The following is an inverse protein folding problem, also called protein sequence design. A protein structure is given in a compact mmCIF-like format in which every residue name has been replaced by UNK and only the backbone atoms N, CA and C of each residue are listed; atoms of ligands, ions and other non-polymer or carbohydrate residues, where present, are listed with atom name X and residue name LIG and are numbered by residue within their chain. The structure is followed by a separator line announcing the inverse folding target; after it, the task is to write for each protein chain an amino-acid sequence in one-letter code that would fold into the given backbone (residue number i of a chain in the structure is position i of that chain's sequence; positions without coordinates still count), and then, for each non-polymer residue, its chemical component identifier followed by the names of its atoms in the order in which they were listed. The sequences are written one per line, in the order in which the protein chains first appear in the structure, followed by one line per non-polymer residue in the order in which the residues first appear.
data_IF_145941118076
#
_entry.id   IF_145941118076
#
_cell.length_a   1.000
_cell.length_b   1.000
_cell.length_c   1.000
_cell.angle_alpha   90.00
_cell.angle_beta   90.00
_cell.angle_gamma   90.00
#
_symmetry.space_group_name_H-M   'P 1'
#
loop_
_entity.id
_entity.type
_entity.pdbx_description
1 polymer ?
#
# COMPACT_ATOMS: atom_id res chain seq x y z
N UNK A 1 40.35 -14.12 35.06
CA UNK A 1 39.89 -14.64 36.59
C UNK A 1 38.57 -13.86 37.08
N UNK A 2 37.34 -14.30 37.01
CA UNK A 2 36.49 -13.92 38.01
C UNK A 2 35.96 -15.41 38.35
N UNK A 3 35.39 -15.61 39.49
CA UNK A 3 34.99 -15.99 40.54
C UNK A 3 33.25 -16.55 40.06
N UNK A 4 33.11 -17.57 39.79
CA UNK A 4 31.65 -18.16 40.13
C UNK A 4 31.07 -18.62 41.36
N UNK A 5 29.77 -17.69 41.72
CA UNK A 5 29.19 -18.16 42.96
C UNK A 5 27.97 -18.94 42.58
N UNK A 6 28.38 -20.33 43.02
CA UNK A 6 27.61 -21.50 42.89
C UNK A 6 26.40 -20.93 43.99
N UNK A 7 24.97 -21.00 43.74
CA UNK A 7 23.69 -20.68 44.55
C UNK A 7 23.01 -22.39 44.51
N UNK A 8 23.05 -22.60 45.04
CA UNK A 8 22.15 -23.99 45.58
C UNK A 8 21.03 -24.18 46.22
N UNK A 9 20.16 -24.55 45.16
CA UNK A 9 18.81 -24.27 45.13
C UNK A 9 18.06 -25.70 45.86
N UNK A 10 17.68 -25.84 47.16
CA UNK A 10 17.21 -27.01 47.99
C UNK A 10 15.53 -27.71 46.97
N UNK A 11 16.08 -28.60 46.70
CA UNK A 11 14.78 -29.18 46.12
C UNK A 11 13.71 -29.16 47.55
N UNK A 12 12.25 -28.86 47.11
CA UNK A 12 11.51 -28.96 48.13
C UNK A 12 10.17 -30.14 47.07
N UNK A 13 10.49 -31.44 47.23
CA UNK A 13 9.35 -32.60 47.04
C UNK A 13 7.77 -31.98 47.29
N UNK A 14 6.80 -31.83 46.90
CA UNK A 14 5.41 -31.26 47.30
C UNK A 14 4.68 -31.47 46.23
N UNK A 15 3.60 -32.97 46.18
CA UNK A 15 3.02 -33.79 44.79
C UNK A 15 2.02 -32.74 45.25
N UNK A 16 1.69 -32.55 44.41
CA UNK A 16 -0.29 -31.85 44.60
C UNK A 16 -0.26 -31.39 42.86
N UNK A 17 -1.22 -32.63 42.59
CA UNK A 17 -1.85 -33.00 41.44
C UNK A 17 -2.81 -31.73 41.29
N UNK A 18 -2.55 -30.87 40.26
CA UNK A 18 -4.36 -30.00 40.10
C UNK A 18 -3.88 -30.73 38.69
N UNK A 19 -4.58 -31.61 37.85
CA UNK A 19 -5.02 -31.46 36.62
C UNK A 19 -6.02 -30.29 36.28
N UNK A 20 -5.25 -29.40 36.02
CA UNK A 20 -5.91 -27.85 35.86
C UNK A 20 -5.70 -27.78 33.64
N UNK A 21 -7.20 -27.69 33.83
CA UNK A 21 -6.98 -27.00 32.34
C UNK A 21 -6.94 -25.78 32.28
N UNK A 22 -5.09 -25.25 32.02
CA UNK A 22 -5.09 -24.12 31.54
C UNK A 22 -5.94 -23.53 30.39
N UNK A 23 -6.32 -22.67 30.04
CA UNK A 23 -6.91 -22.10 28.80
C UNK A 23 -5.33 -22.05 28.30
N UNK A 24 -5.43 -22.58 27.11
CA UNK A 24 -3.98 -22.33 26.66
C UNK A 24 -4.05 -20.73 26.25
N UNK A 25 -2.93 -20.09 26.62
CA UNK A 25 -2.61 -18.47 26.33
C UNK A 25 -2.01 -18.40 25.15
N UNK A 26 -2.97 -17.59 23.82
CA UNK A 26 -2.32 -17.77 22.63
C UNK A 26 -1.88 -16.77 22.69
N UNK A 27 -0.57 -16.29 21.61
CA UNK A 27 0.21 -15.71 21.69
C UNK A 27 -0.32 -14.15 21.37
N UNK A 28 0.38 -13.00 21.66
CA UNK A 28 0.04 -11.92 21.56
C UNK A 28 0.51 -11.72 19.59
N UNK A 29 -0.33 -10.99 19.16
CA UNK A 29 -0.36 -10.51 17.37
C UNK A 29 0.56 -9.38 17.36
N UNK A 30 1.25 -9.08 17.24
CA UNK A 30 2.43 -8.42 17.10
C UNK A 30 3.39 -8.48 16.14
N UNK A 31 3.92 -7.70 15.24
CA UNK A 31 5.10 -6.50 14.58
C UNK A 31 6.28 -6.50 14.47
N UNK A 32 7.51 -7.31 15.20
CA UNK A 32 8.55 -6.71 15.83
C UNK A 32 9.51 -5.73 14.30
N UNK A 33 9.17 -4.62 13.81
CA UNK A 33 10.71 -4.18 12.83
C UNK A 33 12.00 -4.29 13.38
N UNK A 34 12.47 -4.93 12.65
CA UNK A 34 14.18 -5.12 13.01
C UNK A 34 14.85 -3.81 11.50
N UNK A 35 15.51 -2.56 12.37
CA UNK A 35 15.73 -1.72 11.61
C UNK A 35 17.32 -2.18 11.64
N UNK A 36 17.57 -2.23 10.34
CA UNK A 36 19.11 -2.43 10.56
C UNK A 36 19.61 -1.24 9.22
N UNK A 37 21.26 -1.54 8.72
CA UNK A 37 21.88 -1.09 8.02
C UNK A 37 22.31 -1.42 6.64
N UNK A 38 22.38 -1.29 5.38
CA UNK A 38 23.10 -2.10 4.16
C UNK A 38 24.66 -1.35 4.44
N UNK A 39 24.74 -2.96 3.51
CA UNK A 39 26.49 -3.40 3.85
C UNK A 39 27.24 -1.98 3.84
N UNK A 40 27.23 -1.16 3.52
CA UNK A 40 27.64 0.29 3.05
C UNK A 40 27.94 1.39 4.25
N UNK A 41 26.61 1.47 4.77
CA UNK A 41 26.22 2.33 6.32
C UNK A 41 27.20 2.83 7.16
N UNK A 42 27.67 3.73 7.24
CA UNK A 42 28.90 3.52 9.06
C UNK A 42 27.44 4.04 9.61
N UNK A 43 27.30 3.80 11.22
CA UNK A 43 26.87 4.55 12.03
C UNK A 43 27.14 6.32 12.25
N UNK A 44 28.23 6.17 12.01
CA UNK A 44 28.38 7.58 12.24
C UNK A 44 27.88 8.61 11.80
N UNK A 45 28.27 8.62 9.99
CA UNK A 45 27.22 9.00 9.29
C UNK A 45 25.62 9.71 9.81
N UNK A 46 24.92 9.11 10.25
CA UNK A 46 24.11 8.66 10.79
C UNK A 46 23.50 10.02 12.34
N UNK A 47 22.48 11.14 12.00
CA UNK A 47 22.12 12.14 13.00
C UNK A 47 21.14 11.46 14.16
N UNK A 48 20.41 10.78 13.61
CA UNK A 48 19.58 10.02 14.33
C UNK A 48 18.53 9.11 13.55
N UNK A 49 17.33 8.74 13.65
CA UNK A 49 16.31 8.00 13.34
C UNK A 49 14.96 8.08 14.13
N UNK A 50 13.97 9.12 13.01
CA UNK A 50 12.54 8.97 13.40
C UNK A 50 12.01 8.07 12.86
N UNK A 51 10.91 7.28 13.48
CA UNK A 51 9.84 6.43 13.20
C UNK A 51 8.23 6.59 13.08
N UNK A 52 7.72 6.75 12.27
CA UNK A 52 6.53 7.14 12.53
C UNK A 52 5.76 5.89 12.42
N UNK A 53 4.50 5.55 13.11
CA UNK A 53 3.47 4.31 12.69
C UNK A 53 2.05 5.01 12.60
N UNK A 54 1.89 4.77 11.69
CA UNK A 54 0.02 4.75 11.00
C UNK A 54 -0.54 3.56 10.71
N UNK A 55 -2.13 3.60 10.41
CA UNK A 55 -2.87 2.62 9.80
C UNK A 55 -2.80 2.97 8.14
N UNK A 56 -3.17 4.26 7.53
CA UNK A 56 -2.70 4.56 6.32
C UNK A 56 -1.42 5.25 6.11
N UNK A 57 -0.67 4.78 4.86
CA UNK A 57 0.45 5.20 4.56
C UNK A 57 0.35 7.20 3.98
N UNK A 58 -0.45 7.37 3.18
CA UNK A 58 -0.26 8.86 3.30
C UNK A 58 -1.06 9.82 4.69
N UNK A 59 -1.98 9.11 5.24
CA UNK A 59 -1.89 10.02 6.52
C UNK A 59 -0.66 9.74 7.47
N UNK A 60 0.27 8.87 7.24
CA UNK A 60 1.47 8.16 8.09
C UNK A 60 2.50 9.31 7.50
N UNK A 61 2.60 9.73 6.05
CA UNK A 61 3.38 10.75 5.79
C UNK A 61 3.07 12.04 5.99
N UNK A 62 1.68 12.73 5.95
CA UNK A 62 1.27 13.40 6.82
C UNK A 62 1.58 14.36 7.81
N UNK A 63 1.40 12.89 9.31
CA UNK A 63 2.31 12.82 10.31
C UNK A 63 3.45 13.18 10.35
N UNK A 64 4.51 12.54 9.31
CA UNK A 64 6.06 13.13 9.23
C UNK A 64 6.08 14.58 8.74
N UNK A 65 5.50 15.10 7.82
CA UNK A 65 5.60 16.30 7.75
C UNK A 65 5.06 17.36 8.84
N UNK A 66 4.09 16.55 9.52
CA UNK A 66 3.50 17.52 10.94
C UNK A 66 4.70 17.37 11.84
N UNK A 67 5.80 16.82 11.76
CA UNK A 67 6.73 16.36 12.91
C UNK A 67 6.23 15.57 14.00
N UNK A 68 4.77 14.89 13.55
CA UNK A 68 4.71 13.57 14.63
C UNK A 68 5.57 12.34 14.74
N UNK A 69 5.60 11.95 15.19
CA UNK A 69 7.17 10.33 15.95
C UNK A 69 6.44 9.84 17.14
N UNK A 70 6.44 8.60 16.61
CA UNK A 70 6.46 7.54 17.11
C UNK A 70 7.45 7.39 18.11
N UNK A 71 8.37 7.09 17.81
CA UNK A 71 9.43 7.23 18.41
C UNK A 71 10.97 7.63 17.52
N UNK A 72 11.85 8.36 18.63
CA UNK A 72 13.01 8.39 17.94
C UNK A 72 14.53 7.62 18.28
N UNK A 73 15.50 7.27 17.84
CA UNK A 73 16.73 6.55 18.53
C UNK A 73 17.87 7.16 17.74
N UNK A 74 19.01 7.73 18.13
CA UNK A 74 20.19 7.67 18.14
C UNK A 74 21.32 6.66 17.92
N UNK A 75 20.64 5.67 18.30
CA UNK A 75 21.70 4.57 18.74
C UNK A 75 21.97 3.76 17.46
N UNK A 76 23.24 3.03 17.30
CA UNK A 76 22.96 2.46 16.25
C UNK A 76 24.39 1.54 17.17
N UNK A 77 24.35 0.17 17.04
CA UNK A 77 25.02 -0.53 17.22
C UNK A 77 26.35 -0.98 15.60
N UNK A 78 27.29 -0.19 15.74
CA UNK A 78 28.65 -0.40 14.69
C UNK A 78 28.76 -1.69 14.46
N UNK A 79 28.67 -2.74 15.29
CA UNK A 79 29.54 -4.59 15.04
C UNK A 79 27.83 -4.99 14.47
N UNK A 80 27.01 -4.68 14.75
CA UNK A 80 25.67 -5.59 13.87
C UNK A 80 24.98 -4.39 13.20
N UNK A 81 25.55 -3.78 12.68
CA UNK A 81 24.67 -2.47 11.86
C UNK A 81 23.36 -2.45 11.91
N UNK A 82 22.97 -2.54 13.23
CA UNK A 82 21.59 -2.34 14.00
C UNK A 82 21.32 -1.18 14.45
N UNK A 83 20.40 -0.43 13.83
CA UNK A 83 19.47 0.48 14.90
C UNK A 83 18.78 0.62 16.40
N UNK A 84 17.96 -0.78 16.15
CA UNK A 84 17.40 -1.07 17.02
C UNK A 84 15.78 -1.86 16.66
N UNK A 85 15.13 -2.03 17.21
CA UNK A 85 13.62 -2.61 17.35
C UNK A 85 13.03 -2.22 17.95
N UNK A 86 11.37 -2.07 17.17
CA UNK A 86 10.33 -1.53 17.40
C UNK A 86 9.09 -2.63 17.34
N UNK A 87 8.26 -2.73 18.11
CA UNK A 87 7.44 -3.67 18.54
C UNK A 87 5.81 -2.87 17.99
N UNK A 88 5.25 -3.49 16.88
CA UNK A 88 3.79 -2.59 16.62
C UNK A 88 2.81 -3.69 17.00
N UNK A 89 1.97 -3.72 17.61
CA UNK A 89 0.59 -4.19 18.08
C UNK A 89 -0.29 -3.28 17.27
N UNK A 90 -1.86 -4.54 17.02
CA UNK A 90 -2.60 -3.75 16.19
C UNK A 90 -3.67 -3.09 16.93
N UNK A 91 -3.90 -2.19 16.41
CA UNK A 91 -5.01 -1.13 17.07
C UNK A 91 -6.63 -2.04 16.82
N UNK A 92 -7.85 -1.09 16.34
CA UNK A 92 -9.21 -1.44 15.86
C UNK A 92 -8.79 -1.93 14.44
N UNK A 93 -8.01 -1.38 13.95
CA UNK A 93 -7.47 -1.94 11.93
C UNK A 93 -6.30 -3.28 12.36
N UNK A 94 -6.38 -3.62 11.08
CA UNK A 94 -5.35 -5.46 10.99
C UNK A 94 -4.20 -4.52 9.92
N UNK A 95 -4.75 -3.56 9.66
CA UNK A 95 -2.98 -2.43 8.95
C UNK A 95 -2.30 -1.84 9.92
N UNK A 96 -0.77 -2.00 9.15
CA UNK A 96 -0.03 -1.21 9.75
C UNK A 96 0.63 -0.27 8.78
N UNK A 97 1.09 1.09 8.56
CA UNK A 97 1.83 1.75 7.67
C UNK A 97 3.33 2.15 8.82
N UNK A 98 4.14 1.98 8.57
CA UNK A 98 5.63 2.73 9.04
C UNK A 98 6.01 3.30 7.94
N UNK A 99 6.46 4.23 8.55
CA UNK A 99 7.83 5.06 7.76
C UNK A 99 9.06 5.81 8.77
N UNK A 100 10.29 5.30 8.02
CA UNK A 100 11.41 5.15 9.19
C UNK A 100 12.37 6.10 8.29
N UNK A 101 12.64 7.69 9.35
CA UNK A 101 13.16 8.42 8.54
C UNK A 101 14.69 8.71 9.16
N UNK A 102 15.92 8.69 8.58
CA UNK A 102 17.08 8.44 8.93
C UNK A 102 17.88 9.87 8.76
N UNK A 103 18.52 10.73 8.96
CA UNK A 103 18.96 11.93 8.93
C UNK A 103 20.17 11.22 8.44
N UNK A 104 20.54 11.04 7.43
CA UNK A 104 21.72 10.46 6.76
C UNK A 104 23.05 11.90 6.64
N UNK A 105 22.96 13.03 5.79
CA UNK A 105 23.69 13.61 5.82
C UNK A 105 24.19 14.39 6.81
N UNK A 106 25.50 15.12 6.95
CA UNK A 106 26.47 14.95 8.22
C UNK A 106 25.87 16.27 8.55
N UNK A 107 25.82 17.18 7.88
CA UNK A 107 24.92 18.60 7.77
C UNK A 107 23.64 19.10 8.41
N UNK A 108 22.98 17.66 8.51
CA UNK A 108 21.67 17.86 8.95
C UNK A 108 21.35 17.36 10.60
N UNK A 109 21.32 18.80 11.32
CA UNK A 109 21.73 18.06 13.19
C UNK A 109 20.33 16.83 13.60
N UNK A 110 19.55 16.80 12.58
CA UNK A 110 18.37 16.24 13.09
C UNK A 110 17.53 15.20 11.97
N UNK A 111 16.73 14.07 12.17
CA UNK A 111 15.53 13.58 11.19
C UNK A 111 14.45 14.71 11.35
N UNK A 112 14.38 15.76 12.45
CA UNK A 112 12.76 16.48 11.87
C UNK A 112 13.16 17.85 11.03
N UNK A 113 14.80 17.55 10.44
CA UNK A 113 14.67 18.61 9.33
C UNK A 113 14.23 17.89 8.23
N UNK A 114 13.89 16.65 7.92
CA UNK A 114 13.84 15.50 7.03
C UNK A 114 12.06 15.73 6.93
N UNK A 115 11.65 16.76 5.36
CA UNK A 115 10.22 16.91 5.53
C UNK A 115 9.80 16.16 4.08
N UNK A 116 8.75 15.85 3.88
CA UNK A 116 8.47 15.55 2.41
C UNK A 116 8.23 17.29 1.57
N UNK A 117 8.28 16.72 -0.06
CA UNK A 117 8.11 15.72 -0.74
C UNK A 117 9.78 15.02 -1.17
N UNK A 118 10.71 16.25 -0.39
CA UNK A 118 11.76 15.77 -0.93
C UNK A 118 12.63 15.05 -0.18
N UNK A 119 12.72 15.03 1.26
CA UNK A 119 13.51 14.61 2.06
C UNK A 119 15.20 14.86 1.75
N UNK A 120 15.10 16.19 1.40
CA UNK A 120 17.11 16.53 1.53
C UNK A 120 18.19 15.66 2.28
N UNK A 121 19.13 15.19 1.71
CA UNK A 121 19.75 14.54 3.20
C UNK A 121 19.34 13.33 3.96
N UNK A 122 18.40 12.79 3.52
CA UNK A 122 18.12 11.73 4.52
C UNK A 122 17.56 10.33 3.46
N UNK A 123 17.76 9.96 4.23
CA UNK A 123 17.02 7.95 3.55
C UNK A 123 15.43 7.59 4.09
N UNK A 124 14.56 7.73 3.59
CA UNK A 124 13.35 7.39 3.84
C UNK A 124 12.86 5.87 3.62
N UNK A 125 12.65 4.44 4.87
CA UNK A 125 12.15 3.16 4.36
C UNK A 125 10.83 3.23 4.69
N UNK A 126 10.06 2.71 4.11
CA UNK A 126 8.24 2.59 4.07
C UNK A 126 7.96 1.12 4.18
N UNK A 127 7.16 0.74 5.20
CA UNK A 127 6.51 -0.56 5.23
C UNK A 127 5.10 -0.51 5.56
N UNK A 128 4.22 -1.46 4.50
CA UNK A 128 2.90 -1.64 5.08
C UNK A 128 2.80 -2.71 4.91
N UNK A 129 1.92 -3.19 6.14
CA UNK A 129 1.38 -4.88 6.21
C UNK A 129 0.35 -4.78 7.41
N UNK A 130 -0.24 -6.23 6.58
CA UNK A 130 -1.56 -6.65 7.60
C UNK A 130 -1.12 -7.50 8.89
N UNK A 131 -1.61 -7.19 10.01
CA UNK A 131 -1.11 -8.13 11.00
C UNK A 131 -1.79 -9.64 10.77
N UNK A 132 -1.05 -10.81 11.27
CA UNK A 132 -1.88 -11.82 11.38
C UNK A 132 -2.12 -12.47 13.03
N UNK A 133 -3.62 -12.52 12.74
CA UNK A 133 -3.98 -13.36 14.27
C UNK A 133 -3.25 -14.07 14.97
N UNK A 134 -3.04 -13.67 16.44
CA UNK A 134 -2.00 -14.69 17.09
C UNK A 134 -0.31 -15.11 16.69
N UNK A 135 -0.18 -14.24 15.99
CA UNK A 135 1.17 -14.71 15.47
C UNK A 135 2.55 -13.36 15.77
N UNK A 136 3.47 -13.59 16.24
CA UNK A 136 4.43 -12.71 16.49
C UNK A 136 5.60 -12.70 15.42
N UNK A 137 5.28 -11.61 14.67
CA UNK A 137 6.04 -11.40 13.18
C UNK A 137 7.23 -10.24 13.32
N UNK A 138 8.34 -10.93 12.74
CA UNK A 138 9.47 -10.11 12.36
C UNK A 138 10.00 -9.70 10.65
N UNK A 139 10.19 -8.11 11.11
CA UNK A 139 10.00 -7.22 9.46
C UNK A 139 11.05 -6.84 9.71
N UNK A 140 12.39 -6.84 8.89
CA UNK A 140 12.99 -6.48 8.57
C UNK A 140 12.83 -4.83 7.71
N UNK A 141 13.34 -4.14 8.04
CA UNK A 141 13.67 -2.34 7.61
C UNK A 141 15.03 -2.16 6.92
N UNK A 142 15.62 -2.09 5.95
CA UNK A 142 17.24 -1.87 5.53
C UNK A 142 17.09 -0.44 4.98
N UNK A 143 18.19 0.15 5.68
CA UNK A 143 18.54 1.20 5.62
C UNK A 143 19.78 1.61 4.51
N UNK A 144 19.27 1.69 3.29
CA UNK A 144 20.06 1.58 2.14
C UNK A 144 20.92 3.38 1.58
N UNK A 145 22.24 3.23 1.38
CA UNK A 145 22.83 4.32 1.39
C UNK A 145 22.30 5.27 -0.19
N UNK A 146 22.02 4.47 -0.91
CA UNK A 146 22.21 4.37 -2.50
C UNK A 146 21.07 5.05 -2.43
N UNK A 147 19.64 5.42 -1.03
CA UNK A 147 18.25 5.76 -0.97
C UNK A 147 18.64 7.17 -0.65
N UNK A 148 19.45 7.79 -0.38
CA UNK A 148 19.81 9.25 -0.18
C UNK A 148 19.28 10.21 -1.21
N UNK A 149 18.63 11.21 -0.85
CA UNK A 149 17.86 12.43 -1.47
C UNK A 149 17.00 11.57 -2.79
N UNK A 150 16.29 10.12 -2.43
CA UNK A 150 15.34 9.33 -3.40
C UNK A 150 13.93 9.70 -3.06
N UNK A 151 13.23 10.58 -3.49
CA UNK A 151 12.06 10.67 -3.63
C UNK A 151 10.76 9.88 -4.03
N UNK A 152 10.58 8.46 -3.30
CA UNK A 152 9.67 7.75 -3.51
C UNK A 152 8.33 8.32 -2.58
N UNK A 153 7.23 7.85 -3.18
CA UNK A 153 5.80 8.28 -3.13
C UNK A 153 5.64 7.90 -1.29
N UNK A 154 4.21 7.77 -1.25
CA UNK A 154 3.81 7.59 -0.03
C UNK A 154 3.26 5.86 0.23
N UNK A 155 3.29 4.86 -1.32
CA UNK A 155 3.00 3.80 -0.73
C UNK A 155 4.22 3.34 -1.41
N UNK A 156 5.39 3.78 -2.04
CA UNK A 156 6.68 2.89 -2.15
C UNK A 156 7.49 3.51 -1.32
N UNK A 157 8.68 2.40 -1.21
CA UNK A 157 10.04 2.41 -0.30
C UNK A 157 11.12 2.06 -1.34
N UNK A 158 12.56 2.93 -1.26
CA UNK A 158 13.28 2.88 -1.59
C UNK A 158 14.32 1.37 -1.39
N UNK A 159 14.97 1.16 -2.66
CA UNK A 159 15.92 -0.29 -2.41
C UNK A 159 16.89 0.48 -3.49
N UNK A 160 17.94 0.43 -3.28
CA UNK A 160 19.47 0.18 -3.97
C UNK A 160 18.89 1.70 -5.54
N UNK A 161 18.53 2.94 -4.27
CA UNK A 161 18.10 3.61 -5.28
C UNK A 161 17.20 3.67 -6.35
N UNK A 162 15.94 2.91 -6.18
CA UNK A 162 14.91 2.86 -6.92
C UNK A 162 13.31 2.07 -6.17
N UNK A 163 12.78 2.91 -6.41
CA UNK A 163 11.74 2.93 -5.27
C UNK A 163 10.93 1.61 -6.23
N UNK A 164 10.47 0.33 -4.90
CA UNK A 164 9.54 -0.06 -5.40
C UNK A 164 8.14 -0.01 -4.28
N UNK A 165 7.15 -1.20 -4.21
CA UNK A 165 5.97 -1.23 -3.60
C UNK A 165 6.33 -1.36 -2.28
N UNK A 166 5.64 -0.26 -0.73
CA UNK A 166 5.94 -0.54 0.00
C UNK A 166 5.33 -1.56 0.82
N UNK A 167 4.03 -1.94 0.29
CA UNK A 167 3.18 -3.59 0.76
C UNK A 167 3.83 -4.63 0.80
N UNK A 168 3.49 -5.16 1.87
CA UNK A 168 3.84 -6.51 2.41
C UNK A 168 2.83 -7.53 2.53
N UNK A 169 2.52 -8.78 1.92
CA UNK A 169 2.01 -9.69 1.73
C UNK A 169 2.64 -10.57 2.25
N UNK A 170 1.94 -11.25 3.62
CA UNK A 170 2.52 -11.82 4.81
C UNK A 170 1.71 -13.43 4.15
N UNK A 171 2.59 -14.20 3.51
CA UNK A 171 1.87 -15.67 3.89
C UNK A 171 2.51 -16.48 4.54
N UNK A 172 1.46 -17.26 5.50
CA UNK A 172 1.95 -18.50 6.57
C UNK A 172 2.92 -17.50 7.33
N UNK A 173 3.83 -18.44 7.84
CA UNK A 173 5.02 -17.68 9.11
C UNK A 173 6.24 -17.89 8.30
N UNK A 174 6.14 -16.81 6.99
CA UNK A 174 7.76 -17.02 6.19
C UNK A 174 7.76 -15.48 6.68
N UNK A 175 9.44 -15.48 6.71
CA UNK A 175 9.97 -13.84 6.92
C UNK A 175 9.22 -13.27 5.57
N UNK A 176 8.86 -12.00 6.05
CA UNK A 176 8.46 -11.04 4.76
C UNK A 176 9.97 -10.61 3.81
N UNK A 177 9.62 -10.65 2.70
CA UNK A 177 11.05 -10.08 1.82
C UNK A 177 10.96 -8.78 1.68
N UNK A 178 12.39 -8.58 1.84
CA UNK A 178 12.62 -7.03 1.42
C UNK A 178 12.08 -6.50 0.12
N UNK A 179 11.71 -5.25 0.04
CA UNK A 179 10.88 -4.62 -0.88
C UNK A 179 11.44 -4.83 -2.44
N UNK A 180 11.02 -5.16 -3.12
CA UNK A 180 11.45 -5.78 -4.96
C UNK A 180 12.46 -7.10 -4.62
N UNK A 181 12.26 -7.98 -3.48
CA UNK A 181 13.31 -9.14 -3.80
C UNK A 181 11.62 -10.24 -4.19
N UNK A 182 12.41 -11.03 -4.64
CA UNK A 182 11.34 -11.82 -5.11
C UNK A 182 11.51 -13.12 -4.69
N UNK A 183 10.60 -13.96 -4.05
CA UNK A 183 10.77 -14.98 -3.44
C UNK A 183 12.21 -16.41 -4.21
N UNK A 184 12.79 -15.94 -5.43
CA UNK A 184 13.94 -16.87 -5.88
C UNK A 184 15.36 -16.01 -5.65
N UNK A 185 15.63 -14.74 -4.96
CA UNK A 185 16.28 -14.26 -4.62
C UNK A 185 16.55 -12.73 -5.52
N UNK A 186 15.65 -13.11 -6.72
CA UNK A 186 15.80 -12.24 -7.92
C UNK A 186 15.48 -10.68 -7.51
N UNK A 187 15.50 -9.65 -8.12
CA UNK A 187 14.60 -8.38 -8.14
C UNK A 187 14.24 -8.51 -9.10
N UNK A 188 12.44 -7.43 -8.36
CA UNK A 188 11.13 -7.91 -9.16
C UNK A 188 11.39 -6.35 -10.18
N UNK A 189 12.06 -6.32 -11.10
CA UNK A 189 12.22 -5.38 -11.89
C UNK A 189 10.86 -4.58 -12.51
N UNK A 190 9.88 -5.45 -12.26
CA UNK A 190 8.35 -4.46 -13.16
C UNK A 190 7.92 -4.38 -11.68
N UNK A 191 8.33 -4.37 -10.30
CA UNK A 191 7.50 -3.81 -8.91
C UNK A 191 8.33 -2.21 -8.98
N UNK A 192 9.12 -1.47 -9.60
CA UNK A 192 9.59 0.08 -9.91
C UNK A 192 8.72 0.29 -10.23
N UNK A 193 8.30 1.52 -8.98
CA UNK A 193 6.94 2.11 -9.14
C UNK A 193 8.07 3.73 -10.14
N UNK A 194 7.60 4.28 -10.96
CA UNK A 194 8.23 5.49 -11.52
C UNK A 194 7.37 6.57 -10.60
N UNK A 195 8.51 7.10 -10.15
CA UNK A 195 7.02 8.41 -8.85
C UNK A 195 6.50 9.24 -10.01
N UNK A 196 5.99 9.72 -10.02
CA UNK A 196 5.03 10.99 -10.67
C UNK A 196 5.38 12.39 -10.99
N UNK A 197 6.14 12.41 -10.26
CA UNK A 197 7.40 13.23 -10.11
C UNK A 197 7.88 13.82 -11.81
N UNK A 198 6.88 14.57 -12.05
CA UNK A 198 6.98 15.13 -13.66
C UNK A 198 8.10 16.01 -14.33
N UNK A 199 9.26 14.59 -14.63
CA UNK A 199 10.20 15.49 -15.11
C UNK A 199 9.99 16.72 -15.80
N UNK A 200 10.43 17.59 -15.46
CA UNK A 200 10.19 19.21 -15.69
C UNK A 200 10.46 18.72 -17.37
N UNK A 201 9.12 19.29 -18.31
CA UNK A 201 9.19 18.89 -19.72
C UNK A 201 9.72 19.79 -20.08
N UNK A 202 11.62 19.97 -20.45
CA UNK A 202 12.12 20.23 -21.25
C UNK A 202 12.04 20.55 -22.74
N UNK A 203 10.51 20.86 -22.66
CA UNK A 203 10.07 21.44 -24.50
C UNK A 203 11.20 21.95 -24.89
N UNK A 204 12.14 21.01 -25.86
CA UNK A 204 13.30 20.88 -26.73
C UNK A 204 12.28 20.68 -28.14
N UNK A 205 12.29 22.59 -28.58
CA UNK A 205 11.91 23.15 -30.16
C UNK A 205 12.25 21.63 -30.71
N UNK A 206 11.92 21.15 -31.10
CA UNK A 206 11.98 19.67 -32.22
C UNK A 206 11.94 20.55 -33.52
N UNK A 207 12.94 21.67 -33.68
CA UNK A 207 13.17 22.07 -34.89
C UNK A 207 13.16 20.77 -36.35
N UNK A 208 11.79 20.10 -36.59
CA UNK A 208 12.45 19.15 -37.34
C UNK A 208 11.57 19.84 -38.82
N UNK A 209 13.08 20.13 -39.24
CA UNK A 209 12.82 20.23 -40.92
C UNK A 209 12.59 18.71 -41.46
N UNK A 210 11.43 17.99 -41.57
CA UNK A 210 11.50 17.00 -42.61
C UNK A 210 11.38 17.47 -43.86
N UNK A 211 12.40 17.04 -45.15
CA UNK A 211 12.47 16.80 -46.61
C UNK A 211 10.91 15.88 -46.84
N UNK A 212 10.18 16.63 -46.91
CA UNK A 212 9.68 15.59 -47.86
C UNK A 212 10.07 14.72 -48.51
N UNK A 213 9.27 13.41 -49.04
CA UNK A 213 10.00 12.20 -49.54
C UNK A 213 9.06 11.12 -49.72
N UNK A 214 8.03 11.28 -50.26
CA UNK A 214 7.40 10.04 -51.68
C UNK A 214 6.43 8.56 -50.28
N UNK A 215 5.18 9.32 -50.79
CA UNK A 215 4.54 8.52 -51.44
C UNK A 215 4.91 6.76 -50.95
N UNK A 216 4.12 5.81 -50.58
CA UNK A 216 4.07 4.63 -50.30
C UNK A 216 2.61 4.51 -49.82
N UNK A 217 1.74 4.24 -50.38
CA UNK A 217 0.16 3.44 -50.59
C UNK A 217 0.56 2.02 -50.47
N UNK A 218 0.42 1.09 -49.01
CA UNK A 218 0.08 0.53 -49.11
C UNK A 218 -1.03 -0.21 -47.54
N UNK A 219 -2.12 -0.43 -47.80
CA UNK A 219 -3.59 -1.17 -46.99
C UNK A 219 -2.64 -1.70 -45.72
N UNK A 220 -2.82 -0.87 -44.40
CA UNK A 220 -2.37 -1.75 -43.10
C UNK A 220 -3.51 -2.46 -42.60
N UNK A 221 -3.76 -3.75 -42.80
CA UNK A 221 -4.96 -4.67 -42.00
C UNK A 221 -4.38 -4.08 -40.88
N UNK A 222 -5.94 -3.86 -39.83
CA UNK A 222 -6.11 -4.13 -38.59
C UNK A 222 -5.75 -5.59 -37.74
N UNK A 223 -5.40 -5.36 -36.05
CA UNK A 223 -4.68 -6.57 -35.91
C UNK A 223 -6.31 -6.90 -35.16
N UNK A 224 -6.63 -8.17 -35.28
CA UNK A 224 -7.39 -8.57 -34.60
C UNK A 224 -8.23 -8.34 -33.46
N UNK A 225 -9.48 -8.84 -32.95
CA UNK A 225 -10.14 -8.90 -31.49
C UNK A 225 -9.24 -9.86 -30.52
N UNK A 226 -9.43 -9.73 -29.38
CA UNK A 226 -9.45 -10.76 -28.32
C UNK A 226 -10.74 -10.91 -27.28
N UNK A 227 -10.98 -12.03 -27.46
CA UNK A 227 -12.53 -12.29 -26.84
C UNK A 227 -12.43 -11.84 -24.99
N UNK A 228 -13.21 -10.93 -24.58
CA UNK A 228 -13.14 -11.29 -23.13
C UNK A 228 -14.66 -11.73 -22.72
N UNK A 229 -14.32 -12.66 -22.56
CA UNK A 229 -16.15 -13.56 -21.85
C UNK A 229 -16.52 -12.80 -20.81
N UNK A 230 -17.81 -12.25 -20.37
CA UNK A 230 -18.54 -11.38 -19.55
C UNK A 230 -18.53 -12.63 -18.45
N UNK A 231 -18.80 -13.24 -17.60
CA UNK A 231 -19.37 -13.98 -16.24
C UNK A 231 -20.82 -14.68 -16.68
N UNK A 232 -21.07 -15.66 -16.63
CA UNK A 232 -22.33 -16.27 -16.75
C UNK A 232 -23.30 -15.35 -15.90
N UNK A 233 -24.09 -14.96 -16.04
CA UNK A 233 -25.38 -14.00 -16.21
C UNK A 233 -25.46 -12.71 -16.26
N UNK A 234 -24.81 -11.91 -17.72
CA UNK A 234 -25.01 -10.50 -17.80
C UNK A 234 -25.33 -10.92 -18.90
N UNK A 235 -26.18 -10.48 -19.03
CA UNK A 235 -27.27 -10.05 -20.82
C UNK A 235 -26.97 -8.70 -21.61
N UNK A 236 -26.08 -8.21 -21.94
CA UNK A 236 -26.94 -6.99 -22.65
C UNK A 236 -28.47 -6.93 -23.18
N UNK A 237 -28.92 -6.22 -23.00
CA UNK A 237 -30.21 -5.91 -23.93
C UNK A 237 -29.69 -4.31 -24.49
N UNK A 238 -30.35 -4.04 -25.60
CA UNK A 238 -30.25 -3.15 -26.24
C UNK A 238 -30.36 -1.62 -25.51
N UNK A 239 -28.85 -1.06 -25.08
CA UNK A 239 -29.12 0.80 -23.99
C UNK A 239 -29.41 0.53 -23.00
N UNK A 240 -29.29 -0.84 -21.97
CA UNK A 240 -29.14 -0.77 -20.18
C UNK A 240 -28.46 -2.23 -19.72
N UNK A 241 -27.81 -1.28 -18.91
CA UNK A 241 -26.89 -2.37 -17.93
C UNK A 241 -28.02 -2.50 -17.02
N UNK A 242 -28.17 -3.92 -16.65
CA UNK A 242 -29.18 -3.76 -15.29
C UNK A 242 -28.68 -4.18 -14.34
N UNK A 243 -28.09 -4.14 -12.70
CA UNK A 243 -27.74 -4.61 -11.68
C UNK A 243 -29.16 -4.66 -10.70
N UNK A 244 -29.00 -6.35 -10.23
CA UNK A 244 -29.78 -6.72 -9.06
C UNK A 244 -29.20 -6.26 -7.77
N UNK A 245 -30.55 -5.62 -7.12
CA UNK A 245 -30.35 -5.16 -5.98
C UNK A 245 -30.13 -3.69 -5.05
N UNK A 246 -30.55 -3.46 -4.40
CA UNK A 246 -30.47 -2.21 -3.42
C UNK A 246 -29.11 -1.84 -3.19
N UNK A 247 -28.56 -0.61 -3.39
CA UNK A 247 -27.59 -0.17 -3.00
C UNK A 247 -26.77 0.29 -1.73
N UNK A 248 -26.30 -0.92 -0.17
CA UNK A 248 -26.35 -0.19 0.86
C UNK A 248 -24.98 -0.35 1.51
N UNK A 249 -24.51 1.15 1.48
CA UNK A 249 -23.08 0.96 1.87
C UNK A 249 -22.96 3.30 1.98
N UNK A 250 -21.85 3.37 3.23
CA UNK A 250 -21.79 4.84 3.70
C UNK A 250 -21.15 5.73 2.79
N UNK A 251 -20.37 5.37 1.30
CA UNK A 251 -19.95 5.98 0.56
C UNK A 251 -20.25 6.17 -0.66
N UNK A 252 -21.45 6.46 -1.53
CA UNK A 252 -21.50 5.85 -3.11
C UNK A 252 -22.34 7.27 -3.79
N UNK A 253 -21.51 7.64 -4.71
CA UNK A 253 -22.10 8.16 -5.46
C UNK A 253 -22.47 7.79 -6.86
N UNK A 254 -23.59 8.38 -7.44
CA UNK A 254 -25.04 8.58 -8.10
C UNK A 254 -24.10 9.08 -9.41
N UNK A 255 -24.15 8.43 -9.88
CA UNK A 255 -23.83 8.98 -12.02
C UNK A 255 -25.05 8.93 -12.52
N UNK A 256 -25.52 10.31 -13.13
CA UNK A 256 -26.58 10.67 -13.55
C UNK A 256 -25.96 11.22 -14.69
N UNK A 257 -26.47 10.55 -16.09
CA UNK A 257 -26.46 10.54 -17.27
C UNK A 257 -27.54 11.88 -18.06
N UNK A 258 -26.21 13.08 -18.38
CA UNK A 258 -27.09 14.43 -18.37
C UNK A 258 -27.08 14.37 -20.14
N UNK A 259 -28.17 14.83 -20.61
CA UNK A 259 -28.21 14.49 -22.18
C UNK A 259 -27.56 15.19 -22.54
N UNK A 260 -26.53 16.47 -22.45
CA UNK A 260 -25.95 17.37 -23.05
C UNK A 260 -24.11 17.45 -22.53
N UNK A 261 -24.09 16.61 -21.42
CA UNK A 261 -22.54 16.84 -20.71
C UNK A 261 -21.99 15.94 -20.07
N UNK A 262 -22.65 15.07 -20.82
CA UNK A 262 -22.27 13.17 -20.24
C UNK A 262 -22.18 13.12 -19.07
N UNK A 263 -21.57 11.86 -18.31
CA UNK A 263 -22.33 11.26 -17.04
C UNK A 263 -21.62 12.46 -15.68
N UNK A 264 -22.00 12.64 -14.81
CA UNK A 264 -21.96 13.03 -13.67
C UNK A 264 -21.97 12.63 -11.95
N UNK A 265 -21.18 12.65 -11.56
CA UNK A 265 -20.83 11.53 -10.41
C UNK A 265 -21.02 12.68 -9.18
N UNK A 266 -22.44 12.23 -8.03
CA UNK A 266 -23.41 13.34 -7.54
C UNK A 266 -22.96 12.69 -6.08
N UNK A 267 -22.23 13.21 -5.15
CA UNK A 267 -22.09 12.45 -3.83
C UNK A 267 -23.22 12.89 -3.06
N UNK A 268 -23.79 11.57 -2.10
CA UNK A 268 -24.54 11.47 -1.13
C UNK A 268 -26.15 10.77 -1.53
N UNK A 269 -26.83 10.13 -0.26
CA UNK A 269 -27.92 9.75 -0.60
C UNK A 269 -29.02 10.15 -0.74
N UNK A 270 -29.16 11.66 -1.03
CA UNK A 270 -30.40 12.28 -1.00
C UNK A 270 -30.10 12.38 -2.65
N UNK A 271 -29.10 12.32 -3.12
CA UNK A 271 -28.88 13.05 -4.59
C UNK A 271 -29.31 11.71 -5.38
N UNK A 272 -29.25 10.27 -5.16
CA UNK A 272 -29.85 9.25 -5.52
C UNK A 272 -31.80 8.87 -5.49
N UNK A 273 -32.34 10.17 -5.88
CA UNK A 273 -33.96 9.75 -5.98
C UNK A 273 -34.59 9.94 -7.28
N UNK A 274 -35.61 9.34 -7.39
CA UNK A 274 -35.63 8.39 -8.48
C UNK A 274 -36.53 9.29 -9.49
N UNK A 275 -35.61 9.46 -11.16
CA UNK A 275 -36.25 9.37 -12.29
C UNK A 275 -35.50 9.00 -13.79
N UNK A 276 -33.88 8.98 -13.39
CA UNK A 276 -33.40 8.19 -14.19
C UNK A 276 -32.46 6.81 -13.89
N UNK A 277 -32.38 5.48 -14.87
CA UNK A 277 -31.28 4.64 -14.27
C UNK A 277 -29.85 5.45 -13.46
N UNK A 278 -29.91 4.66 -12.38
CA UNK A 278 -28.50 5.12 -11.54
C UNK A 278 -27.67 3.93 -11.36
N UNK A 279 -26.46 4.44 -11.19
CA UNK A 279 -25.03 3.45 -11.23
C UNK A 279 -23.85 3.70 -9.65
N UNK A 280 -24.01 2.76 -9.16
CA UNK A 280 -23.35 2.58 -7.81
C UNK A 280 -22.21 2.41 -8.32
N UNK A 281 -20.63 3.16 -7.88
CA UNK A 281 -19.09 3.13 -8.40
C UNK A 281 -18.24 3.58 -7.11
N UNK A 282 -17.21 2.60 -6.89
CA UNK A 282 -16.14 3.57 -5.78
C UNK A 282 -15.72 4.53 -5.95
N UNK A 283 -15.23 5.33 -5.09
CA UNK A 283 -14.41 6.70 -5.33
C UNK A 283 -13.02 6.52 -6.53
N UNK A 284 -12.98 5.49 -6.67
CA UNK A 284 -11.53 5.11 -7.45
C UNK A 284 -12.06 4.88 -9.11
N UNK A 285 -13.31 5.13 -9.29
CA UNK A 285 -13.93 4.28 -10.63
C UNK A 285 -14.48 5.58 -11.26
N UNK A 286 -14.45 6.95 -10.65
CA UNK A 286 -15.12 7.98 -11.44
C UNK A 286 -13.72 9.06 -12.31
N UNK A 287 -13.52 8.81 -13.08
CA UNK A 287 -12.75 9.97 -14.06
C UNK A 287 -13.47 10.56 -14.93
N UNK A 288 -13.17 11.31 -14.54
CA UNK A 288 -13.34 12.90 -15.58
C UNK A 288 -13.11 12.92 -16.88
N UNK A 289 -13.80 12.55 -17.83
CA UNK A 289 -13.99 12.22 -19.17
C UNK A 289 -13.63 13.82 -19.67
N UNK A 290 -12.66 14.18 -20.06
CA UNK A 290 -12.57 15.92 -20.82
C UNK A 290 -12.63 15.37 -22.37
N UNK A 291 -13.56 15.93 -22.76
CA UNK A 291 -14.10 16.74 -23.76
C UNK A 291 -13.51 15.79 -25.10
N UNK A 292 -14.98 15.11 -25.75
CA UNK A 292 -14.73 13.94 -27.17
C UNK A 292 -15.88 14.60 -27.88
N UNK A 293 -15.92 15.49 -29.06
CA UNK A 293 -16.46 16.13 -30.36
C UNK A 293 -17.03 14.53 -31.18
N UNK A 294 -17.29 13.72 -30.52
CA UNK A 294 -17.45 12.32 -31.29
C UNK A 294 -18.84 10.80 -30.92
N UNK A 295 -19.73 11.16 -31.34
CA UNK A 295 -20.61 10.22 -30.94
C UNK A 295 -20.69 9.43 -30.10
N UNK A 296 -21.83 9.16 -29.54
CA UNK A 296 -22.31 8.29 -27.91
C UNK A 296 -22.32 6.98 -28.15
N UNK A 297 -21.78 6.30 -29.82
CA UNK A 297 -21.66 4.91 -30.11
C UNK A 297 -19.93 4.06 -29.41
N UNK A 298 -19.02 5.30 -28.98
CA UNK A 298 -17.68 4.76 -28.39
C UNK A 298 -17.84 4.73 -27.04
N UNK A 299 -18.69 5.75 -26.28
CA UNK A 299 -18.76 5.62 -24.92
C UNK A 299 -18.72 3.97 -24.32
N UNK A 300 -19.33 3.24 -24.59
CA UNK A 300 -19.71 1.97 -23.64
C UNK A 300 -18.63 1.00 -23.63
N UNK A 301 -17.67 1.02 -24.36
CA UNK A 301 -16.29 -0.14 -24.97
C UNK A 301 -15.71 0.35 -23.99
N UNK A 302 -15.08 1.51 -23.13
CA UNK A 302 -14.03 2.16 -22.39
C UNK A 302 -14.57 2.98 -20.83
N UNK A 303 -16.07 2.56 -20.81
CA UNK A 303 -16.69 2.93 -19.62
C UNK A 303 -15.81 2.24 -17.84
N UNK A 304 -16.09 3.48 -16.91
CA UNK A 304 -15.81 2.62 -15.89
C UNK A 304 -16.01 1.39 -15.37
N UNK A 305 -15.11 0.60 -14.86
CA UNK A 305 -15.45 -0.97 -14.22
C UNK A 305 -16.64 -0.92 -13.06
N UNK A 306 -17.82 -0.74 -13.02
CA UNK A 306 -18.70 -0.77 -12.30
C UNK A 306 -19.23 -2.14 -12.18
N UNK A 307 -18.99 -3.29 -11.68
CA UNK A 307 -19.44 -4.46 -11.56
C UNK A 307 -18.64 -5.55 -10.57
N UNK A 308 -18.37 -5.53 -9.45
CA UNK A 308 -18.10 -6.76 -8.77
C UNK A 308 -19.03 -7.08 -7.79
N UNK A 309 -19.12 -8.64 -8.15
CA UNK A 309 -19.98 -9.16 -7.05
C UNK A 309 -19.62 -8.91 -5.11
N UNK A 310 -20.10 -9.23 -4.40
CA UNK A 310 -19.95 -9.41 -3.19
C UNK A 310 -19.26 -10.72 -2.78
N UNK A 311 -17.97 -10.70 -2.26
CA UNK A 311 -16.88 -11.97 -2.05
C UNK A 311 -18.25 -13.11 -1.02
N UNK A 312 -18.72 -14.31 -1.93
CA UNK A 312 -19.21 -15.24 -1.24
C UNK A 312 -18.84 -15.70 0.81
N UNK A 313 -19.78 -15.22 1.31
CA UNK A 313 -19.65 -15.96 2.76
C UNK A 313 -20.38 -17.23 2.68
N UNK A 314 -19.78 -17.64 3.56
CA UNK A 314 -20.29 -19.45 3.73
C UNK A 314 -21.98 -19.35 4.31
N UNK A 315 -22.69 -20.32 3.89
CA UNK A 315 -24.24 -20.37 3.98
C UNK A 315 -24.47 -20.65 5.79
N UNK A 316 -25.25 -19.96 6.59
CA UNK A 316 -25.83 -19.93 7.66
C UNK A 316 -27.11 -19.68 7.38
N UNK A 317 -28.22 -21.21 6.85
CA UNK A 317 -29.71 -20.57 7.01
C UNK A 317 -29.97 -20.40 8.58
N UNK A 318 -30.28 -19.26 8.69
CA UNK A 318 -30.82 -18.51 9.71
C UNK A 318 -32.20 -18.50 9.85
N UNK A 319 -33.03 -19.08 10.12
CA UNK A 319 -34.13 -19.24 10.21
C UNK A 319 -35.64 -18.46 11.16
N UNK A 320 -36.35 -17.57 11.08
CA UNK A 320 -36.88 -16.59 11.97
C UNK A 320 -37.47 -17.84 12.94
N UNK A 321 -37.65 -17.61 14.01
CA UNK A 321 -38.39 -18.14 15.25
C UNK A 321 -39.25 -16.68 15.96
N UNK A 322 -40.15 -16.89 16.21
CA UNK A 322 -41.19 -16.13 16.90
C UNK A 322 -41.12 -15.91 18.41
N UNK A 323 -41.27 -14.56 18.95
CA UNK A 323 -40.87 -14.74 20.19
C UNK A 323 -41.75 -15.43 21.43
N UNK A 324 -41.19 -15.69 22.30
CA UNK A 324 -41.75 -16.10 23.97
C UNK A 324 -40.79 -15.65 24.72
#
# INVERSE_FOLDING_TARGET
MRRSTQIAVLAVAGACGFAGFAPGCRDATQMTLEIGLADKVVCSEMKGTAITVGVDAIDTESRVAAEYVTATTNECDARTRSVGTLVVTPSDDDQASVVVVVAYDPSLGSPAACKPPLFKGCIVARRRFSFSTFKKLRMPITIDPDCKDVPCDALSTCRKGNCYSSEVVIEGDVVPPEPGALPDGGTDEGGIVIPEGGLPDTGGDADSSIPDGSDVDGPVDAPTDAPFDAPPGVSCVAGALQCPGPCSGKLLYCCDVLADTGVQCVNGAAACKASSPKYCCADGDCGVVADLDGGLDRAAINGPKCNKPPPAGPNTLGTCGPPL
#
